data_IF_380299395399
#
_entry.id   IF_380299395399
#
_cell.length_a   1.000
_cell.length_b   1.000
_cell.length_c   1.000
_cell.angle_alpha   90.00
_cell.angle_beta   90.00
_cell.angle_gamma   90.00
#
_symmetry.space_group_name_H-M   'P 1'
#
loop_
_entity.id
_entity.type
_entity.pdbx_description
1 polymer ?
#
# COMPACT_ATOMS: atom_id res chain seq x y z
N UNK A 1 28.85 -13.46 -2.88
CA UNK A 1 28.74 -12.22 -2.83
C UNK A 1 28.68 -11.35 -1.69
N UNK A 2 29.70 -10.89 -0.33
CA UNK A 2 29.07 -9.98 0.11
C UNK A 2 28.70 -8.67 -0.20
N UNK A 3 27.55 -8.05 -0.13
CA UNK A 3 26.82 -6.41 -0.44
C UNK A 3 27.48 -6.16 0.75
N UNK A 4 27.67 -4.54 0.76
CA UNK A 4 27.98 -3.64 1.28
C UNK A 4 26.69 -2.69 1.62
N UNK A 5 26.13 -2.65 2.03
CA UNK A 5 24.95 -1.37 2.33
C UNK A 5 26.03 -0.14 3.23
N UNK A 6 25.51 1.18 2.79
CA UNK A 6 26.84 1.76 3.55
C UNK A 6 25.52 2.76 4.48
N UNK A 7 26.19 3.36 5.64
CA UNK A 7 25.42 4.32 6.28
C UNK A 7 24.74 5.04 5.75
N UNK A 8 23.28 5.01 5.36
CA UNK A 8 22.50 6.04 4.64
C UNK A 8 22.13 6.94 5.43
N UNK A 9 22.26 6.96 6.86
CA UNK A 9 21.77 7.95 7.99
C UNK A 9 23.01 8.48 8.55
N UNK A 10 24.44 8.55 8.00
CA UNK A 10 25.31 9.43 8.82
C UNK A 10 25.88 10.64 8.72
N UNK A 11 24.77 11.43 7.77
CA UNK A 11 24.88 12.84 7.54
C UNK A 11 23.33 13.02 7.73
N UNK A 12 22.37 12.55 8.06
CA UNK A 12 20.84 12.79 8.14
C UNK A 12 20.64 14.15 8.85
N UNK A 13 20.39 15.40 8.32
CA UNK A 13 20.47 16.43 9.44
C UNK A 13 18.90 16.40 10.00
N UNK A 14 17.78 15.71 9.88
CA UNK A 14 16.75 16.04 10.98
C UNK A 14 16.72 14.79 11.96
N UNK A 15 16.75 15.17 12.94
CA UNK A 15 16.12 14.88 14.49
C UNK A 15 15.27 13.75 14.19
N UNK A 16 15.44 12.56 15.21
CA UNK A 16 14.27 11.42 14.76
C UNK A 16 13.18 11.82 16.33
N UNK A 17 12.28 12.24 15.66
CA UNK A 17 10.84 12.28 16.63
C UNK A 17 10.06 11.03 16.65
N UNK A 18 9.19 10.98 17.32
CA UNK A 18 7.90 9.69 17.50
C UNK A 18 6.71 10.58 18.19
N UNK A 19 5.96 10.28 16.92
CA UNK A 19 4.63 10.83 18.05
C UNK A 19 4.09 10.29 18.91
N UNK A 20 3.28 10.87 20.45
CA UNK A 20 3.40 10.48 21.38
C UNK A 20 2.37 9.61 21.53
N UNK A 21 1.36 9.37 20.65
CA UNK A 21 0.16 8.58 20.15
C UNK A 21 0.70 7.52 19.20
N UNK A 22 1.75 7.10 19.15
CA UNK A 22 2.42 6.18 18.45
C UNK A 22 2.15 4.90 18.95
N UNK A 23 2.11 4.43 20.56
CA UNK A 23 1.88 3.01 20.56
C UNK A 23 0.29 2.73 20.50
N UNK A 24 -0.32 3.55 20.56
CA UNK A 24 -1.93 3.66 20.84
C UNK A 24 -2.34 3.47 19.11
N UNK A 25 -1.86 3.99 17.99
CA UNK A 25 -2.34 4.23 16.82
C UNK A 25 -1.76 2.88 16.17
N UNK A 26 -0.58 2.40 16.44
CA UNK A 26 -0.15 1.50 15.59
C UNK A 26 -0.73 -0.07 16.14
N UNK A 27 -0.86 -0.55 17.20
CA UNK A 27 -1.45 -1.41 17.71
C UNK A 27 -3.13 -1.17 17.02
N UNK A 28 -4.18 -0.04 16.93
CA UNK A 28 -5.01 -0.70 16.22
C UNK A 28 -5.15 -0.44 14.97
N UNK A 29 -3.89 0.13 14.50
CA UNK A 29 -3.58 0.41 12.99
C UNK A 29 -3.46 -1.67 12.65
N UNK A 30 -2.55 -2.35 13.41
CA UNK A 30 -2.02 -3.64 12.73
C UNK A 30 -3.30 -4.23 13.23
N UNK A 31 -4.20 -4.36 14.37
CA UNK A 31 -5.13 -5.10 14.63
C UNK A 31 -6.42 -4.78 13.49
N UNK A 32 -6.55 -3.58 13.08
CA UNK A 32 -7.57 -3.58 12.02
C UNK A 32 -6.80 -3.91 10.51
N UNK A 33 -5.85 -4.46 10.13
CA UNK A 33 -5.24 -4.76 9.11
C UNK A 33 -5.15 -6.22 9.20
N UNK A 34 -4.89 -7.03 10.36
CA UNK A 34 -5.00 -8.54 10.83
C UNK A 34 -6.78 -8.62 10.81
N UNK A 35 -7.39 -8.16 10.93
CA UNK A 35 -8.96 -8.87 10.83
C UNK A 35 -9.61 -9.65 9.56
N UNK A 36 -8.73 -9.03 8.44
CA UNK A 36 -8.90 -8.91 7.02
C UNK A 36 -8.62 -10.03 6.57
N UNK A 37 -7.52 -10.85 7.44
CA UNK A 37 -6.74 -12.02 7.17
C UNK A 37 -6.10 -11.98 5.20
N UNK A 38 -5.74 -10.83 4.88
CA UNK A 38 -5.10 -10.95 3.68
C UNK A 38 -3.83 -11.43 3.77
N UNK A 39 -2.93 -12.12 4.78
CA UNK A 39 -1.79 -12.22 4.63
C UNK A 39 -1.60 -13.65 4.86
N UNK A 40 -0.75 -14.39 4.30
CA UNK A 40 -0.34 -15.49 5.10
C UNK A 40 0.66 -15.66 6.17
N UNK A 41 0.54 -16.68 6.96
CA UNK A 41 1.01 -16.92 8.24
C UNK A 41 2.26 -16.25 8.39
N UNK A 42 3.10 -16.48 7.57
CA UNK A 42 4.68 -15.83 7.41
C UNK A 42 4.68 -14.17 6.43
N UNK A 43 3.61 -14.02 5.75
CA UNK A 43 3.19 -12.84 5.11
C UNK A 43 3.09 -11.71 6.62
N UNK A 44 2.03 -11.92 7.44
CA UNK A 44 2.14 -11.52 8.40
C UNK A 44 2.86 -11.56 9.37
N UNK A 45 3.52 -12.52 9.68
CA UNK A 45 4.93 -12.22 10.71
C UNK A 45 5.83 -11.08 10.40
N UNK A 46 6.40 -11.57 8.82
CA UNK A 46 7.35 -10.46 8.10
C UNK A 46 6.54 -8.77 8.25
N UNK A 47 5.14 -8.42 8.14
CA UNK A 47 4.36 -7.12 8.21
C UNK A 47 4.75 -6.87 9.63
N UNK A 48 3.96 -7.45 10.82
CA UNK A 48 3.97 -7.35 12.07
C UNK A 48 5.65 -7.10 12.78
N UNK A 49 6.70 -6.79 12.05
CA UNK A 49 7.96 -6.68 12.65
C UNK A 49 8.19 -5.43 11.73
N UNK A 50 7.67 -4.71 10.74
CA UNK A 50 7.49 -3.36 10.14
C UNK A 50 7.04 -2.40 11.37
N UNK A 51 7.58 -1.20 11.62
CA UNK A 51 7.38 -0.14 12.59
C UNK A 51 6.93 0.85 11.74
N UNK A 52 5.91 0.91 11.80
CA UNK A 52 5.07 2.17 10.92
C UNK A 52 4.47 3.11 11.93
N UNK A 53 5.72 4.40 12.02
CA UNK A 53 5.23 5.31 12.86
C UNK A 53 4.75 6.38 12.22
N UNK A 54 3.29 6.90 12.36
CA UNK A 54 2.92 8.27 12.08
C UNK A 54 1.15 8.13 12.40
N UNK A 55 0.19 9.37 12.17
CA UNK A 55 -1.02 8.90 11.81
C UNK A 55 -1.91 7.73 11.60
N UNK A 56 -2.94 8.15 12.58
CA UNK A 56 -3.94 6.51 11.26
C UNK A 56 -4.11 6.39 10.07
N UNK A 57 -4.23 7.03 8.79
CA UNK A 57 -4.29 7.10 7.71
C UNK A 57 -3.48 7.23 7.11
N UNK A 58 -1.53 7.65 7.61
CA UNK A 58 -0.68 6.65 7.78
C UNK A 58 -0.42 5.28 7.66
N UNK A 59 -0.51 5.00 8.50
CA UNK A 59 -0.08 3.68 9.21
C UNK A 59 -1.40 2.55 8.13
N UNK A 60 -2.63 2.81 7.75
CA UNK A 60 -3.50 2.93 7.28
C UNK A 60 -3.19 2.76 5.45
N UNK A 61 -2.46 3.76 5.41
CA UNK A 61 -1.86 3.67 4.01
C UNK A 61 -1.11 2.40 3.53
N UNK A 62 0.05 2.70 4.54
CA UNK A 62 1.25 1.61 4.42
C UNK A 62 1.01 0.07 4.39
N UNK A 63 -0.20 0.05 5.40
CA UNK A 63 -0.71 -1.38 5.09
C UNK A 63 -1.56 -1.57 4.20
N UNK A 64 -2.44 -0.73 3.65
CA UNK A 64 -3.13 -0.82 1.97
C UNK A 64 -1.68 -2.00 0.65
N UNK A 65 -0.90 -0.64 0.89
CA UNK A 65 0.70 -1.00 -0.24
C UNK A 65 0.99 -2.34 -0.06
N UNK A 66 1.09 -2.92 1.36
CA UNK A 66 1.88 -4.38 1.44
C UNK A 66 0.47 -4.89 1.19
N UNK A 67 -0.84 -4.88 1.61
CA UNK A 67 -1.92 -5.59 1.14
C UNK A 67 -1.46 -5.94 -1.01
N UNK A 68 -1.94 -4.70 -1.05
CA UNK A 68 -1.37 -4.70 -2.94
C UNK A 68 0.06 -5.31 -3.43
N UNK A 69 0.98 -5.21 -2.73
CA UNK A 69 2.25 -5.49 -3.00
C UNK A 69 2.38 -7.33 -2.82
N UNK A 70 1.75 -7.89 -1.86
CA UNK A 70 1.53 -9.18 -1.60
C UNK A 70 0.41 -10.25 -2.43
N UNK A 71 -0.16 -9.53 -3.05
CA UNK A 71 -1.02 -10.38 -3.69
C UNK A 71 -0.33 -9.56 -5.72
N UNK A 72 0.27 -8.40 -5.92
CA UNK A 72 0.49 -8.20 -7.08
C UNK A 72 1.97 -8.87 -7.44
N UNK A 73 2.73 -9.14 -6.32
CA UNK A 73 4.14 -9.64 -7.40
C UNK A 73 3.85 -11.31 -7.09
N UNK A 74 2.54 -11.52 -7.19
CA UNK A 74 3.16 -13.32 -7.70
C UNK A 74 1.68 -13.51 -8.94
N UNK A 75 1.01 -12.06 -8.76
CA UNK A 75 -0.14 -12.43 -9.69
C UNK A 75 0.75 -12.01 -11.36
N UNK A 76 -0.37 -12.62 -12.38
CA UNK A 76 -0.50 -12.66 -13.39
C UNK A 76 -0.42 -10.93 -14.00
N UNK A 77 -0.49 -9.89 -14.99
CA UNK A 77 -0.42 -8.67 -15.81
C UNK A 77 -2.24 -8.78 -15.57
N UNK A 78 -2.96 -9.30 -15.85
CA UNK A 78 -4.59 -9.44 -16.10
C UNK A 78 -4.90 -9.91 -14.81
N UNK A 79 -4.21 -10.37 -13.71
CA UNK A 79 -5.06 -10.60 -12.59
C UNK A 79 -4.37 -9.11 -11.80
N UNK A 80 -3.60 -8.67 -12.15
CA UNK A 80 -2.90 -7.05 -11.18
C UNK A 80 -4.21 -6.18 -12.20
N UNK A 81 -4.53 -6.09 -13.32
CA UNK A 81 -5.03 -5.23 -13.49
C UNK A 81 -6.85 -5.19 -12.95
N UNK A 82 -7.24 -6.29 -12.89
CA UNK A 82 -8.52 -6.51 -11.75
C UNK A 82 -8.45 -5.61 -10.50
N UNK A 83 -7.08 -6.43 -9.68
CA UNK A 83 -6.89 -5.76 -8.19
C UNK A 83 -6.76 -4.00 -8.28
N UNK A 84 -6.01 -3.23 -9.21
CA UNK A 84 -6.07 -2.10 -9.27
C UNK A 84 -7.45 -1.95 -9.92
N UNK A 85 -8.23 -2.39 -10.87
CA UNK A 85 -9.54 -1.76 -10.98
C UNK A 85 -11.00 -1.74 -9.62
N UNK A 86 -10.50 -2.92 -9.03
CA UNK A 86 -11.20 -3.17 -7.89
C UNK A 86 -10.88 -1.77 -6.46
N UNK A 87 -9.54 -1.81 -6.62
CA UNK A 87 -9.05 -0.73 -5.40
C UNK A 87 -9.96 0.70 -5.81
N UNK A 88 -9.77 1.27 -7.36
CA UNK A 88 -9.87 2.63 -8.05
C UNK A 88 -11.37 2.22 -7.97
N UNK A 89 -12.31 1.47 -8.03
CA UNK A 89 -13.81 1.16 -7.59
C UNK A 89 -13.77 1.95 -6.53
N UNK A 90 -13.36 0.78 -5.26
CA UNK A 90 -13.63 0.83 -4.08
C UNK A 90 -13.28 2.73 -3.39
N UNK A 91 -12.16 3.35 -4.11
CA UNK A 91 -11.71 4.51 -3.61
C UNK A 91 -12.69 5.72 -4.41
N UNK A 92 -13.07 5.03 -5.59
CA UNK A 92 -14.13 6.32 -6.40
C UNK A 92 -15.59 6.21 -5.46
N UNK A 93 -15.78 5.08 -4.92
CA UNK A 93 -17.53 4.62 -4.65
C UNK A 93 -17.27 3.94 -2.83
N UNK A 94 -16.84 4.80 -2.04
CA UNK A 94 -16.26 4.17 -0.88
C UNK A 94 -17.36 3.61 -0.34
N UNK A 95 -19.04 4.42 0.17
CA UNK A 95 -19.95 4.29 0.90
C UNK A 95 -20.49 2.92 -0.33
N UNK A 96 -20.10 2.10 -1.06
CA UNK A 96 -20.82 0.97 -1.94
C UNK A 96 -20.59 -0.15 -1.35
N UNK A 97 -21.07 -1.40 -1.61
CA UNK A 97 -21.07 -2.50 -0.61
C UNK A 97 -20.17 -3.19 -1.79
N UNK A 98 -18.75 -3.66 -1.56
CA UNK A 98 -18.20 -4.31 -2.31
C UNK A 98 -18.70 -5.41 -2.86
N UNK A 99 -18.30 -5.99 -4.13
CA UNK A 99 -19.31 -7.27 -5.28
C UNK A 99 -18.64 -8.43 -4.65
N UNK A 100 -19.70 -9.40 -4.47
CA UNK A 100 -19.65 -10.52 -3.59
C UNK A 100 -18.48 -11.68 -4.63
N UNK A 101 -17.39 -11.98 -3.84
CA UNK A 101 -16.28 -12.58 -4.62
C UNK A 101 -15.16 -12.12 -5.19
N UNK A 102 -14.54 -10.63 -4.67
CA UNK A 102 -14.50 -9.55 -4.77
C UNK A 102 -12.68 -9.99 -4.57
N UNK A 103 -11.72 -9.25 -5.01
CA UNK A 103 -10.60 -9.78 -4.09
C UNK A 103 -10.32 -8.58 -2.49
N UNK A 104 -9.95 -9.25 -1.55
CA UNK A 104 -10.04 -8.94 -0.54
C UNK A 104 -9.21 -6.91 -0.01
N UNK A 105 -8.52 -7.15 -1.45
CA UNK A 105 -8.35 -5.33 -1.20
C UNK A 105 -8.76 -4.18 -1.47
N UNK A 106 -9.95 -4.76 -2.57
CA UNK A 106 -11.34 -3.45 -2.68
C UNK A 106 -11.83 -3.17 -1.56
N UNK A 107 -12.03 -4.31 -0.50
CA UNK A 107 -12.57 -3.97 1.18
C UNK A 107 -11.83 -3.29 1.67
N UNK A 108 -10.45 -3.29 1.39
CA UNK A 108 -9.06 -2.97 2.36
C UNK A 108 -9.01 -1.62 2.11
N UNK A 109 -9.17 -1.39 0.79
CA UNK A 109 -8.86 -0.03 0.17
C UNK A 109 -10.45 1.02 0.63
N UNK A 110 -11.79 0.02 0.72
CA UNK A 110 -13.07 1.22 0.54
C UNK A 110 -13.01 1.40 2.26
N UNK A 111 -12.34 1.01 3.23
CA UNK A 111 -12.39 0.81 4.89
C UNK A 111 -11.62 1.97 4.83
N UNK A 112 -10.35 2.11 3.98
CA UNK A 112 -9.07 2.89 4.35
C UNK A 112 -9.33 4.09 3.72
N UNK A 113 -10.27 4.37 2.54
CA UNK A 113 -10.99 5.20 2.31
C UNK A 113 -11.57 5.84 3.34
N UNK A 114 -12.89 5.30 3.58
CA UNK A 114 -13.84 5.81 4.21
C UNK A 114 -13.47 6.57 5.52
N UNK A 115 -12.27 6.24 6.36
CA UNK A 115 -11.80 6.27 7.37
C UNK A 115 -11.00 7.81 7.17
N UNK A 116 -10.02 7.68 5.84
CA UNK A 116 -9.61 8.59 5.88
C UNK A 116 -9.63 10.36 5.37
N UNK A 117 -11.10 10.04 4.59
CA UNK A 117 -12.13 10.94 4.11
C UNK A 117 -12.78 11.98 5.04
N UNK A 118 -12.35 11.91 6.01
CA UNK A 118 -13.34 12.30 7.48
C UNK A 118 -12.21 13.37 7.48
N UNK A 119 -11.18 13.29 7.28
CA UNK A 119 -9.71 14.19 7.46
C UNK A 119 -9.31 14.87 6.22
N UNK A 120 -10.26 14.71 5.26
CA UNK A 120 -9.18 15.02 4.12
C UNK A 120 -9.91 16.18 3.45
N UNK A 121 -9.33 17.15 2.87
CA UNK A 121 -10.34 18.47 2.03
C UNK A 121 -10.70 17.72 0.72
N UNK A 122 -11.01 18.12 -0.07
CA UNK A 122 -11.58 17.65 -1.17
C UNK A 122 -10.73 17.88 -2.52
N UNK A 123 -10.15 18.76 -2.50
CA UNK A 123 -8.37 18.98 -2.98
C UNK A 123 -7.72 18.07 -3.01
N UNK A 124 -7.42 17.29 -1.48
CA UNK A 124 -6.48 16.44 -1.42
C UNK A 124 -7.16 15.23 -1.92
N UNK A 125 -8.40 14.84 -1.47
CA UNK A 125 -8.93 13.90 -2.43
C UNK A 125 -8.76 13.53 -3.28
N UNK A 126 -9.18 14.20 -4.33
CA UNK A 126 -9.05 14.39 -6.01
C UNK A 126 -6.96 14.08 -5.91
N UNK A 127 -6.30 14.70 -5.78
CA UNK A 127 -4.50 14.45 -5.95
C UNK A 127 -4.48 13.14 -5.49
N UNK A 128 -5.07 12.53 -4.87
CA UNK A 128 -4.72 11.34 -3.88
C UNK A 128 -5.22 10.03 -4.70
N UNK A 129 -6.12 10.32 -5.09
CA UNK A 129 -7.29 9.18 -6.28
C UNK A 129 -6.54 9.54 -7.34
N UNK A 130 -6.15 10.59 -8.17
CA UNK A 130 -5.33 10.70 -9.54
C UNK A 130 -3.66 10.17 -9.13
N UNK A 131 -3.14 10.53 -7.74
CA UNK A 131 -1.56 10.05 -7.80
C UNK A 131 -1.62 8.53 -7.17
N UNK A 132 -2.72 8.00 -6.98
CA UNK A 132 -2.57 6.37 -6.38
C UNK A 132 -3.30 5.64 -7.70
N UNK A 133 -3.91 6.31 -9.33
CA UNK A 133 -3.82 5.63 -9.97
C UNK A 133 -2.62 5.58 -10.51
N UNK A 134 -1.53 6.55 -10.64
CA UNK A 134 -1.07 6.73 -11.57
C UNK A 134 0.03 5.69 -10.64
N UNK A 135 0.18 5.45 -9.55
CA UNK A 135 1.04 4.01 -8.86
C UNK A 135 0.08 3.52 -9.40
N UNK A 136 -0.59 2.29 -9.48
CA UNK A 136 -1.79 1.37 -9.47
C UNK A 136 -1.27 1.08 -11.03
N UNK A 137 -1.34 2.10 -12.15
CA UNK A 137 -0.68 1.73 -13.19
C UNK A 137 1.08 1.56 -13.49
N UNK A 138 1.54 2.29 -12.49
CA UNK A 138 3.59 1.45 -12.51
C UNK A 138 3.15 -0.20 -11.62
N UNK A 139 2.39 -0.59 -10.92
CA UNK A 139 2.27 -1.63 -10.78
C UNK A 139 1.80 -2.78 -11.63
N UNK A 140 1.01 -2.43 -12.47
CA UNK A 140 0.66 -3.14 -13.76
C UNK A 140 1.33 -3.32 -14.53
N UNK A 141 2.08 -2.18 -14.66
CA UNK A 141 3.80 -1.73 -15.73
C UNK A 141 4.88 -3.15 -15.49
N UNK A 142 4.71 -3.20 -13.53
CA UNK A 142 5.86 -3.83 -13.00
C UNK A 142 5.89 -5.21 -13.48
N UNK A 143 4.37 -5.81 -13.34
CA UNK A 143 3.74 -7.22 -13.12
C UNK A 143 4.16 -7.26 -15.10
N UNK A 144 3.72 -6.93 -15.64
CA UNK A 144 3.74 -7.19 -17.51
C UNK A 144 5.15 -7.25 -17.64
N UNK A 145 6.13 -6.19 -17.24
CA UNK A 145 7.71 -6.44 -17.08
C UNK A 145 8.31 -7.87 -16.37
N UNK A 146 7.74 -8.51 -15.37
CA UNK A 146 8.22 -9.59 -14.59
C UNK A 146 7.60 -10.66 -15.73
N UNK A 147 6.72 -11.03 -16.08
CA UNK A 147 5.85 -11.87 -16.82
C UNK A 147 6.14 -12.10 -18.21
N UNK A 148 7.34 -10.87 -18.63
CA UNK A 148 8.00 -10.83 -19.50
C UNK A 148 9.36 -11.13 -19.61
N UNK A 149 9.64 -11.29 -18.62
CA UNK A 149 11.39 -11.68 -18.13
C UNK A 149 12.44 -10.13 -18.53
N UNK A 150 11.55 -8.82 -17.84
CA UNK A 150 11.94 -7.50 -19.05
C UNK A 150 12.57 -6.73 -17.83
N UNK A 151 13.91 -6.85 -18.02
CA UNK A 151 14.91 -5.92 -17.11
C UNK A 151 14.63 -4.58 -17.90
N UNK A 152 14.52 -3.56 -17.29
CA UNK A 152 14.54 -2.21 -17.52
C UNK A 152 15.96 -1.48 -17.47
N UNK A 153 16.52 -0.50 -18.17
CA UNK A 153 17.33 0.41 -17.97
C UNK A 153 17.26 1.32 -16.91
N UNK A 154 18.48 2.15 -16.66
CA UNK A 154 18.26 3.03 -15.54
C UNK A 154 17.22 4.14 -16.02
N UNK A 155 17.27 4.47 -17.01
CA UNK A 155 16.62 5.78 -16.74
C UNK A 155 14.73 5.20 -16.97
N UNK A 156 14.46 4.10 -17.23
CA UNK A 156 13.01 3.44 -17.99
C UNK A 156 12.90 3.09 -16.51
N UNK A 157 13.71 2.94 -15.72
CA UNK A 157 13.17 2.28 -14.11
C UNK A 157 13.02 3.74 -13.76
N UNK A 158 13.58 4.26 -13.53
CA UNK A 158 13.21 5.46 -12.41
C UNK A 158 12.52 6.56 -13.07
N UNK A 159 12.01 6.78 -14.03
CA UNK A 159 10.50 7.45 -15.22
C UNK A 159 9.65 6.49 -14.66
#
# INVERSE_FOLDING_TARGET
>A
TKVFIPNTLARWPWPRRINPHYDAVKKESAAWTTSFGAFSPKAQHAFNRCDFKHVRACCDLMNLFFVIDEYSDVSVPSEVQRQKDAIMDALRNPHMPRPKGEWIGGEVARQFWELTTQNASEQSEKRFIKTFEEYLEAVVQQAVDRNGHRIRDIKSYIC
#
